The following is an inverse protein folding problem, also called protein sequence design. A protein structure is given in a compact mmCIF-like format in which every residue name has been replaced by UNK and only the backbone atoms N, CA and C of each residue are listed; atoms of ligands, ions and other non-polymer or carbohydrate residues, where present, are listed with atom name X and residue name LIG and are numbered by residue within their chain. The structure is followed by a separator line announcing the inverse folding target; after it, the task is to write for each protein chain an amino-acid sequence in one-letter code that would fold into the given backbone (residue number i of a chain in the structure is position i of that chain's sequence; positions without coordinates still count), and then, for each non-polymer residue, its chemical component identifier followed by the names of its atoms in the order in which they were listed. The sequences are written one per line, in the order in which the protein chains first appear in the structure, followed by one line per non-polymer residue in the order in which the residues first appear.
data_IF_377321237993
#
_entry.id   IF_377321237993
#
_cell.length_a   1.000
_cell.length_b   1.000
_cell.length_c   1.000
_cell.angle_alpha   90.00
_cell.angle_beta   90.00
_cell.angle_gamma   90.00
#
_symmetry.space_group_name_H-M   'P 1'
#
loop_
_entity.id
_entity.type
_entity.pdbx_description
1 polymer ?
#
# COMPACT_ATOMS: atom_id res chain seq x y z
N UNK A 1 -26.40 -0.29 43.29
CA UNK A 1 -25.55 0.58 42.54
C UNK A 1 -26.59 0.87 41.20
N UNK A 2 -26.55 2.50 41.06
CA UNK A 2 -27.19 2.87 40.08
C UNK A 2 -26.99 1.72 38.37
N UNK A 3 -27.98 1.52 37.75
CA UNK A 3 -27.82 1.13 36.58
C UNK A 3 -27.64 2.06 35.54
N UNK A 4 -26.34 1.85 35.30
CA UNK A 4 -26.27 2.88 34.25
C UNK A 4 -26.38 2.96 32.71
N UNK A 5 -27.25 3.62 31.99
CA UNK A 5 -28.53 2.99 30.71
C UNK A 5 -27.64 4.10 29.42
N UNK A 6 -27.54 3.82 28.51
CA UNK A 6 -27.64 4.64 27.42
C UNK A 6 -28.95 6.00 27.00
N UNK A 7 -28.92 6.65 26.04
CA UNK A 7 -30.03 7.56 26.10
C UNK A 7 -31.40 7.03 25.45
N UNK A 8 -31.00 5.82 25.02
CA UNK A 8 -32.25 4.67 24.47
C UNK A 8 -33.19 3.86 26.07
N UNK A 9 -32.40 3.83 27.07
CA UNK A 9 -32.30 2.85 28.22
C UNK A 9 -31.44 2.00 28.36
N UNK A 10 -30.74 1.82 27.14
CA UNK A 10 -30.15 0.26 27.20
C UNK A 10 -29.19 0.29 28.23
N UNK A 11 -28.65 -1.04 28.72
CA UNK A 11 -27.08 -1.23 29.59
C UNK A 11 -26.76 -1.52 28.68
N UNK A 12 -25.00 -1.80 28.51
CA UNK A 12 -23.99 -1.83 27.62
C UNK A 12 -24.37 -3.20 27.21
N UNK A 13 -24.78 -4.05 27.84
CA UNK A 13 -25.24 -5.69 27.43
C UNK A 13 -26.34 -5.89 26.50
N UNK A 14 -27.11 -5.02 27.08
CA UNK A 14 -28.30 -4.93 25.93
C UNK A 14 -27.83 -3.96 24.36
N UNK A 15 -27.34 -3.69 24.71
CA UNK A 15 -27.19 -2.54 23.66
C UNK A 15 -26.13 -3.26 22.78
N UNK A 16 -25.33 -4.24 22.95
CA UNK A 16 -24.17 -5.42 22.13
C UNK A 16 -25.21 -6.27 21.70
N UNK A 17 -26.18 -6.86 22.16
CA UNK A 17 -27.02 -7.98 22.37
C UNK A 17 -27.99 -7.47 20.88
N UNK A 18 -28.62 -5.88 20.99
CA UNK A 18 -29.16 -5.47 19.82
C UNK A 18 -28.21 -4.84 18.53
N UNK A 19 -27.03 -4.64 18.66
CA UNK A 19 -26.37 -3.98 17.69
C UNK A 19 -25.98 -4.79 16.50
N UNK A 20 -26.41 -4.13 15.50
CA UNK A 20 -26.48 -5.07 14.08
C UNK A 20 -25.19 -4.28 13.07
N UNK A 21 -24.05 -4.81 13.43
CA UNK A 21 -22.72 -4.24 12.23
C UNK A 21 -23.13 -4.36 10.66
N UNK A 22 -24.86 -4.79 10.46
CA UNK A 22 -24.47 -4.75 8.57
C UNK A 22 -25.33 -3.66 8.66
N UNK A 23 -25.99 -3.02 9.48
CA UNK A 23 -26.89 -1.47 8.92
C UNK A 23 -25.79 -0.39 8.60
N UNK A 24 -24.80 -0.89 9.03
CA UNK A 24 -23.53 0.54 8.03
C UNK A 24 -22.74 -0.63 6.47
N UNK A 25 -22.65 0.12 5.73
CA UNK A 25 -22.00 -0.99 4.45
C UNK A 25 -19.79 -0.62 5.22
N UNK A 26 -19.60 -1.80 4.80
CA UNK A 26 -17.83 -1.84 5.27
C UNK A 26 -17.29 -1.71 4.04
N UNK A 27 -16.30 -1.28 4.34
CA UNK A 27 -15.02 -1.43 3.15
C UNK A 27 -14.02 -2.70 3.86
N UNK A 28 -14.01 -3.73 2.48
CA UNK A 28 -12.78 -4.48 2.36
C UNK A 28 -11.49 -3.50 3.34
N UNK A 29 -11.10 -4.16 4.15
CA UNK A 29 -9.25 -3.49 4.31
C UNK A 29 -8.24 -4.73 3.93
N UNK A 30 -7.05 -3.98 3.23
CA UNK A 30 -6.13 -4.33 3.17
C UNK A 30 -4.60 -3.74 3.42
N UNK A 31 -3.75 -4.11 3.50
CA UNK A 31 -2.27 -3.71 3.61
C UNK A 31 -1.26 -3.28 2.34
N UNK A 32 -0.83 -2.58 1.91
CA UNK A 32 0.05 -2.86 1.20
C UNK A 32 1.57 -2.34 1.75
N UNK A 33 2.34 -3.05 0.97
CA UNK A 33 3.79 -2.81 1.69
C UNK A 33 4.83 -2.62 0.79
N UNK A 34 5.56 -1.22 0.89
CA UNK A 34 6.23 -0.47 -0.24
C UNK A 34 8.18 -0.61 0.82
N UNK A 35 8.76 -1.82 -0.11
CA UNK A 35 9.99 -2.35 0.39
C UNK A 35 10.92 -1.70 -0.52
N UNK A 36 11.57 -0.84 0.30
CA UNK A 36 12.86 -0.23 -0.71
C UNK A 36 14.25 -0.87 -0.64
N UNK A 37 15.08 -0.90 -1.08
CA UNK A 37 16.48 -0.73 -1.40
C UNK A 37 16.95 0.68 -1.96
N UNK A 38 18.07 1.10 -1.16
CA UNK A 38 18.54 2.23 -1.17
C UNK A 38 19.98 2.42 -1.47
N UNK A 39 20.83 2.39 -2.47
CA UNK A 39 22.00 2.14 -2.58
C UNK A 39 22.66 3.80 -3.32
N UNK A 40 23.26 4.75 -2.65
CA UNK A 40 23.84 6.07 -3.16
C UNK A 40 22.97 6.85 -3.20
N UNK A 41 22.27 7.12 -4.92
CA UNK A 41 21.03 7.90 -4.93
C UNK A 41 19.98 7.07 -6.09
N UNK A 42 20.66 5.72 -5.58
CA UNK A 42 19.53 4.94 -6.81
C UNK A 42 18.58 4.04 -5.42
N UNK A 43 16.95 4.04 -6.11
CA UNK A 43 16.10 3.84 -5.60
C UNK A 43 15.55 2.44 -6.22
N UNK A 44 15.24 0.88 -5.28
CA UNK A 44 14.72 -0.06 -5.95
C UNK A 44 13.22 -0.18 -4.99
N UNK A 45 12.29 -0.77 -6.08
CA UNK A 45 11.21 -1.66 -4.99
C UNK A 45 11.21 -3.03 -5.22
N UNK A 46 10.51 -3.41 -4.30
CA UNK A 46 10.14 -4.82 -4.67
C UNK A 46 9.12 -5.13 -5.06
N UNK A 47 8.08 -5.36 -6.15
CA UNK A 47 7.34 -5.95 -6.29
C UNK A 47 7.14 -7.72 -6.38
N UNK A 48 5.99 -7.53 -6.72
CA UNK A 48 4.92 -8.78 -7.07
C UNK A 48 4.29 -8.96 -8.22
N UNK A 49 4.52 -10.05 -9.25
CA UNK A 49 3.32 -10.27 -10.19
C UNK A 49 2.29 -11.07 -10.32
N UNK A 50 1.03 -10.65 -10.18
CA UNK A 50 -0.09 -11.03 -9.96
C UNK A 50 -0.58 -11.72 -10.46
N UNK A 51 -1.11 -12.97 -9.66
CA UNK A 51 -1.48 -14.39 -10.41
C UNK A 51 -2.57 -14.67 -10.84
N UNK A 52 -3.88 -13.35 -9.99
CA UNK A 52 -5.53 -13.77 -10.68
C UNK A 52 -5.63 -12.07 -10.84
N UNK A 53 -7.12 -12.22 -10.96
CA UNK A 53 -7.28 -10.79 -11.05
C UNK A 53 -8.06 -10.13 -9.92
N UNK A 54 -8.15 -8.71 -9.70
CA UNK A 54 -7.86 -7.68 -10.59
C UNK A 54 -6.12 -8.00 -11.70
N UNK A 55 -6.47 -7.06 -12.69
CA UNK A 55 -4.78 -6.54 -12.96
C UNK A 55 -4.09 -7.82 -12.99
N UNK A 56 -4.56 -8.52 -13.80
CA UNK A 56 -3.74 -10.59 -14.11
C UNK A 56 -2.60 -10.07 -14.90
N UNK A 57 -1.42 -10.53 -13.95
CA UNK A 57 0.01 -10.42 -14.87
C UNK A 57 0.40 -9.08 -14.66
N UNK A 58 -0.25 -7.91 -14.05
CA UNK A 58 0.73 -6.27 -13.80
C UNK A 58 1.04 -6.47 -12.57
N UNK A 59 2.28 -5.88 -12.23
CA UNK A 59 3.17 -5.88 -10.80
C UNK A 59 2.81 -5.09 -10.42
N UNK A 60 2.58 -5.26 -8.58
CA UNK A 60 1.92 -4.95 -7.45
C UNK A 60 3.04 -4.80 -6.72
N UNK A 61 2.67 -4.31 -5.20
CA UNK A 61 3.01 -4.05 -3.77
C UNK A 61 2.64 -5.28 -3.61
N UNK A 62 3.84 -5.94 -2.54
CA UNK A 62 3.27 -6.97 -2.04
C UNK A 62 1.98 -6.30 -0.56
N UNK A 63 0.88 -7.15 -0.72
CA UNK A 63 -0.33 -6.96 -0.14
C UNK A 63 -1.27 -7.82 -0.27
N UNK A 64 -2.62 -7.71 1.08
CA UNK A 64 -3.68 -8.55 0.77
C UNK A 64 -4.37 -8.01 1.95
N UNK A 65 -5.12 -8.93 2.38
CA UNK A 65 -6.50 -8.56 3.32
C UNK A 65 -6.54 -8.78 4.53
N UNK A 66 -6.69 -7.58 5.53
CA UNK A 66 -6.75 -7.79 7.01
C UNK A 66 -7.65 -9.48 7.31
N UNK A 67 -7.26 -9.96 8.22
CA UNK A 67 -8.33 -10.99 8.98
C UNK A 67 -8.83 -10.49 10.23
N UNK A 68 -10.19 -11.33 10.53
CA UNK A 68 -10.86 -10.06 11.56
C UNK A 68 -9.85 -10.89 13.19
N UNK A 69 -8.84 -11.44 13.60
CA UNK A 69 -8.15 -11.48 14.48
C UNK A 69 -6.88 -11.00 14.51
N UNK A 70 -6.45 -10.39 13.36
CA UNK A 70 -5.08 -9.51 13.63
C UNK A 70 -4.78 -7.72 13.54
N UNK A 71 -3.91 -7.31 13.99
CA UNK A 71 -4.11 -6.07 13.18
C UNK A 71 -3.69 -5.71 11.98
N UNK A 72 -4.00 -4.41 11.52
CA UNK A 72 -3.34 -3.86 10.15
C UNK A 72 -2.03 -3.83 9.66
N UNK A 73 -1.50 -3.80 10.86
CA UNK A 73 0.63 -4.27 11.05
C UNK A 73 1.17 -5.29 11.09
N UNK A 74 -0.30 -6.19 11.76
CA UNK A 74 0.38 -7.77 11.71
C UNK A 74 -0.22 -8.25 10.71
N UNK A 75 -1.14 -8.06 9.52
CA UNK A 75 -1.32 -7.89 8.36
C UNK A 75 -0.57 -7.67 7.12
N UNK A 76 0.28 -6.37 7.36
CA UNK A 76 1.49 -6.41 6.07
C UNK A 76 2.60 -6.78 6.41
N UNK A 77 2.68 -7.27 7.76
CA UNK A 77 3.89 -8.21 8.10
C UNK A 77 3.84 -9.45 7.75
N UNK A 78 2.96 -10.54 7.91
CA UNK A 78 2.23 -11.63 7.18
C UNK A 78 1.82 -11.61 5.58
N UNK A 79 1.49 -10.30 5.26
CA UNK A 79 1.47 -10.77 3.58
C UNK A 79 2.68 -10.61 2.91
N UNK A 80 3.59 -9.69 3.55
CA UNK A 80 4.70 -9.41 3.11
C UNK A 80 5.57 -10.86 3.71
N UNK A 81 5.59 -11.50 4.41
CA UNK A 81 6.42 -12.53 4.54
C UNK A 81 5.11 -14.11 3.46
N UNK A 82 3.94 -14.17 2.99
CA UNK A 82 3.76 -14.92 2.57
C UNK A 82 3.85 -14.99 1.17
N UNK A 83 4.07 -13.32 0.75
CA UNK A 83 4.07 -13.31 -0.42
C UNK A 83 5.61 -13.19 -1.09
N UNK A 84 6.74 -12.96 -0.18
CA UNK A 84 7.94 -12.67 -0.29
C UNK A 84 9.28 -13.11 0.19
N UNK A 85 8.77 -14.29 1.62
CA UNK A 85 9.44 -14.88 2.27
C UNK A 85 10.48 -13.85 3.25
N UNK A 86 10.10 -12.81 2.84
CA UNK A 86 10.36 -11.54 4.00
C UNK A 86 10.37 -10.97 5.74
N UNK A 87 10.80 -11.40 6.48
CA UNK A 87 10.14 -11.03 7.79
C UNK A 87 11.25 -10.33 8.58
N UNK A 88 10.69 -9.98 10.27
CA UNK A 88 11.41 -9.62 11.01
C UNK A 88 12.23 -8.35 10.71
N UNK A 89 11.60 -7.54 9.70
CA UNK A 89 12.43 -6.40 9.42
C UNK A 89 11.30 -5.26 9.84
N UNK A 90 11.65 -4.14 10.60
CA UNK A 90 10.93 -2.71 10.83
C UNK A 90 10.63 -2.13 9.04
N UNK A 91 8.56 -2.10 9.80
CA UNK A 91 8.01 -1.46 8.89
C UNK A 91 7.23 -0.21 9.54
N UNK A 92 6.86 1.31 8.51
CA UNK A 92 6.28 2.17 9.49
C UNK A 92 5.29 2.71 8.29
N UNK A 93 3.90 3.00 8.86
CA UNK A 93 3.13 3.27 8.43
C UNK A 93 3.08 4.87 7.72
N UNK A 94 2.69 4.81 6.20
CA UNK A 94 2.80 5.68 5.06
C UNK A 94 1.59 6.37 5.49
N UNK A 95 0.06 5.63 5.33
CA UNK A 95 -1.01 6.11 5.40
C UNK A 95 -1.93 5.26 5.01
N UNK A 96 -3.48 5.92 5.13
CA UNK A 96 -4.44 4.86 4.46
C UNK A 96 -4.64 6.01 3.01
N UNK A 97 -5.31 4.75 1.93
CA UNK A 97 -5.78 5.01 0.77
C UNK A 97 -6.57 4.61 0.67
N UNK A 98 -7.71 5.39 0.74
CA UNK A 98 -9.58 5.05 0.50
C UNK A 98 -10.01 5.99 -0.77
N UNK A 99 -9.80 5.81 -1.89
CA UNK A 99 -10.10 6.47 -2.96
C UNK A 99 -11.46 5.63 -3.37
N UNK A 100 -12.66 6.20 -3.71
CA UNK A 100 -13.59 5.20 -4.05
C UNK A 100 -12.89 4.93 -5.48
N UNK A 101 -13.32 3.52 -5.38
CA UNK A 101 -13.15 2.77 -6.92
C UNK A 101 -11.76 2.43 -7.01
N UNK A 102 -10.81 2.82 -6.19
CA UNK A 102 -9.41 2.12 -6.35
C UNK A 102 -9.06 0.80 -6.43
N UNK A 103 -10.32 -0.25 -5.89
CA UNK A 103 -10.13 -1.71 -6.43
C UNK A 103 -11.49 -1.79 -7.03
N UNK A 104 -11.86 -2.64 -8.49
CA UNK A 104 -12.48 -2.62 -9.08
C UNK A 104 -14.02 -3.94 -8.24
N UNK A 105 -12.88 -4.44 -7.04
CA UNK A 105 -13.72 -5.41 -6.87
C UNK A 105 -15.04 -4.70 -5.91
N UNK A 106 -14.66 -3.87 -5.21
CA UNK A 106 -15.44 -3.36 -3.89
C UNK A 106 -15.01 -2.13 -2.87
N UNK A 107 -15.79 -1.71 -2.54
CA UNK A 107 -15.15 -0.63 -1.37
C UNK A 107 -14.21 -1.24 -0.60
N UNK A 108 -12.95 -1.12 -1.04
CA UNK A 108 -12.03 -1.49 -0.35
C UNK A 108 -10.57 -0.17 -0.03
N UNK A 109 -10.47 -0.07 0.83
CA UNK A 109 -8.93 0.77 1.69
C UNK A 109 -8.11 -0.28 1.97
N UNK A 110 -6.90 0.62 1.89
CA UNK A 110 -5.62 0.05 1.77
C UNK A 110 -4.94 0.96 2.78
N UNK A 111 -4.26 0.51 3.94
CA UNK A 111 -3.03 0.72 5.04
C UNK A 111 -2.17 0.84 4.34
N UNK A 112 -0.61 1.45 4.29
CA UNK A 112 0.31 1.39 3.37
C UNK A 112 1.57 1.23 4.45
N UNK A 113 2.61 0.36 4.22
CA UNK A 113 3.41 0.57 5.13
C UNK A 113 4.82 0.28 4.74
N UNK A 114 6.10 1.03 4.86
CA UNK A 114 7.32 1.44 3.85
C UNK A 114 8.15 0.28 4.70
N UNK A 115 9.02 -0.31 4.62
CA UNK A 115 10.04 -1.03 4.85
C UNK A 115 11.55 -0.18 4.06
N UNK A 116 12.73 -0.20 4.30
CA UNK A 116 14.04 -0.09 3.77
C UNK A 116 15.07 -0.97 4.29
N UNK A 117 15.80 -1.60 3.32
CA UNK A 117 16.18 -2.76 3.28
C UNK A 117 17.50 -2.93 2.49
N UNK A 118 18.65 -3.91 2.97
CA UNK A 118 19.90 -3.81 2.00
C UNK A 118 19.22 -5.02 0.93
N UNK A 119 19.07 -5.25 -0.61
CA UNK A 119 18.60 -6.21 -1.22
C UNK A 119 19.38 -7.23 -0.83
N UNK A 120 20.83 -7.52 -0.88
CA UNK A 120 21.72 -8.12 -1.07
C UNK A 120 21.10 -8.97 -0.05
N UNK A 121 21.05 -8.86 0.75
CA UNK A 121 20.67 -9.30 2.74
C UNK A 121 19.06 -9.96 2.55
N UNK A 122 18.88 -9.83 0.91
CA UNK A 122 16.92 -10.27 1.03
C UNK A 122 17.05 -11.25 0.06
N UNK A 123 16.77 -12.55 0.34
CA UNK A 123 16.75 -12.94 -1.12
C UNK A 123 14.92 -13.32 -1.54
N UNK A 124 14.45 -12.26 -2.21
CA UNK A 124 12.46 -12.68 -1.96
C UNK A 124 12.38 -14.17 -2.75
N UNK A 125 11.33 -14.76 -2.30
CA UNK A 125 10.92 -15.93 -3.03
C UNK A 125 9.27 -15.98 -3.18
N UNK A 126 8.98 -16.22 -4.33
CA UNK A 126 7.75 -16.04 -4.88
C UNK A 126 6.57 -16.76 -3.84
N UNK A 127 5.27 -16.56 -3.15
CA UNK A 127 4.54 -17.13 -2.49
C UNK A 127 3.23 -17.45 -3.42
N UNK A 128 2.30 -18.18 -2.80
CA UNK A 128 1.07 -19.04 -3.52
C UNK A 128 0.27 -18.06 -4.43
N UNK A 129 0.28 -16.69 -4.24
CA UNK A 129 -1.05 -15.83 -4.88
C UNK A 129 0.15 -14.61 -5.93
N UNK A 130 1.56 -14.91 -5.54
CA UNK A 130 2.56 -14.27 -6.29
C UNK A 130 3.23 -14.93 -7.50
N UNK A 131 3.05 -14.60 -8.81
CA UNK A 131 3.52 -15.54 -10.05
C UNK A 131 5.47 -15.37 -9.80
N UNK A 132 5.67 -14.40 -9.09
CA UNK A 132 7.38 -13.51 -9.16
C UNK A 132 7.11 -12.70 -7.86
N UNK A 133 7.80 -12.15 -7.58
CA UNK A 133 9.13 -11.29 -6.86
C UNK A 133 10.08 -10.72 -7.15
N UNK A 134 10.29 -9.58 -7.52
CA UNK A 134 11.49 -9.28 -8.47
C UNK A 134 11.52 -7.54 -8.04
N UNK A 135 12.95 -6.69 -7.97
CA UNK A 135 12.93 -5.80 -7.39
C UNK A 135 13.14 -5.26 -9.20
N UNK A 136 13.10 -4.02 -9.17
CA UNK A 136 12.74 -2.67 -9.87
C UNK A 136 13.39 -1.44 -9.21
N UNK A 137 14.44 -1.35 -10.43
CA UNK A 137 15.17 0.60 -10.44
C UNK A 137 13.58 1.56 -10.58
N UNK A 138 13.64 2.85 -10.12
CA UNK A 138 12.89 3.40 -9.97
C UNK A 138 13.91 4.67 -10.53
N UNK A 139 13.19 4.50 -11.56
CA UNK A 139 13.86 6.46 -12.39
C UNK A 139 12.43 7.92 -11.97
N UNK A 140 13.03 8.92 -11.30
CA UNK A 140 11.62 9.43 -11.22
C UNK A 140 11.87 11.13 -11.60
N UNK A 141 11.49 11.13 -12.82
CA UNK A 141 10.88 12.85 -12.97
C UNK A 141 10.15 13.28 -12.28
N UNK A 142 10.47 14.80 -11.33
CA UNK A 142 9.76 15.09 -10.41
C UNK A 142 10.07 16.64 -10.61
N UNK A 143 8.70 17.55 -11.33
CA UNK A 143 7.92 18.33 -11.56
C UNK A 143 7.16 19.11 -10.79
N UNK A 144 6.75 20.21 -10.75
CA UNK A 144 5.94 21.13 -9.95
C UNK A 144 4.38 20.38 -9.42
N UNK A 145 3.81 20.42 -10.75
CA UNK A 145 2.46 19.66 -11.08
C UNK A 145 2.05 18.05 -10.91
N UNK A 146 3.48 17.25 -11.57
CA UNK A 146 3.52 15.77 -12.43
C UNK A 146 4.75 15.68 -11.84
N UNK A 147 4.81 14.40 -11.19
CA UNK A 147 5.47 12.76 -11.57
C UNK A 147 5.61 11.97 -12.34
N UNK A 148 7.00 11.81 -12.86
CA UNK A 148 6.90 10.21 -14.00
C UNK A 148 8.07 9.49 -13.03
N UNK A 149 7.32 7.80 -12.68
CA UNK A 149 7.90 6.76 -12.65
C UNK A 149 8.41 5.87 -13.65
N UNK A 150 9.52 5.61 -14.01
CA UNK A 150 9.86 4.50 -14.24
C UNK A 150 10.31 3.34 -13.85
N UNK A 151 9.61 2.39 -13.89
CA UNK A 151 9.99 1.16 -12.80
C UNK A 151 10.43 0.13 -14.11
N UNK A 152 12.27 0.01 -13.77
CA UNK A 152 11.85 -1.24 -14.59
C UNK A 152 13.48 -2.25 -13.80
N UNK A 153 12.96 -3.63 -14.86
CA UNK A 153 13.69 -5.01 -14.20
C UNK A 153 14.37 -5.13 -15.62
N UNK A 154 15.69 -5.29 -16.03
CA UNK A 154 16.73 -5.50 -16.92
C UNK A 154 16.64 -7.20 -17.14
N UNK A 155 16.48 -7.83 -15.72
CA UNK A 155 16.58 -9.43 -16.44
C UNK A 155 15.30 -10.38 -16.75
N UNK A 156 14.31 -9.55 -16.43
CA UNK A 156 13.04 -9.69 -16.74
C UNK A 156 12.44 -9.20 -18.28
N UNK A 157 13.33 -8.37 -18.24
CA UNK A 157 12.92 -6.80 -19.66
C UNK A 157 11.68 -6.46 -19.30
N UNK A 158 11.38 -6.14 -18.21
CA UNK A 158 10.01 -5.40 -17.64
C UNK A 158 10.01 -4.10 -17.95
N UNK A 159 9.58 -3.22 -18.45
CA UNK A 159 9.45 -1.47 -18.13
C UNK A 159 7.88 -1.24 -17.61
N UNK A 160 7.54 -0.68 -16.53
CA UNK A 160 6.20 0.71 -16.16
C UNK A 160 6.54 1.75 -16.10
N UNK A 161 5.68 2.21 -16.84
CA UNK A 161 5.72 3.70 -17.16
C UNK A 161 4.53 4.45 -16.26
N UNK A 162 4.85 5.31 -15.50
CA UNK A 162 3.36 5.43 -14.49
C UNK A 162 3.65 7.57 -14.31
N UNK A 163 2.93 8.32 -15.47
CA UNK A 163 2.74 9.59 -15.15
C UNK A 163 1.57 10.21 -13.90
N UNK A 164 2.06 10.99 -13.00
CA UNK A 164 1.10 11.12 -11.74
C UNK A 164 1.08 12.75 -12.01
N UNK A 165 -0.38 13.25 -11.57
CA UNK A 165 -0.79 14.63 -10.68
C UNK A 165 0.26 14.52 -9.57
N UNK A 166 0.64 15.99 -8.92
CA UNK A 166 0.65 15.66 -7.94
C UNK A 166 0.79 17.26 -7.39
N UNK A 167 0.06 17.41 -6.63
CA UNK A 167 -1.16 18.50 -5.61
C UNK A 167 -0.15 18.22 -4.40
N UNK A 168 0.47 19.83 -4.19
CA UNK A 168 0.82 19.80 -2.67
C UNK A 168 0.31 21.16 -2.06
N UNK A 169 -0.13 20.01 -1.24
CA UNK A 169 -1.22 21.19 0.27
C UNK A 169 -0.39 21.57 1.21
N UNK A 170 -0.50 23.09 1.80
CA UNK A 170 0.00 22.99 3.10
C UNK A 170 -0.89 22.11 4.09
N UNK A 171 0.10 21.56 4.90
CA UNK A 171 -0.36 20.91 6.17
C UNK A 171 -0.01 21.43 7.76
N UNK A 172 -0.19 21.17 8.79
CA UNK A 172 0.24 21.29 9.82
C UNK A 172 1.39 21.32 9.98
N UNK A 173 2.37 20.66 10.22
CA UNK A 173 3.76 20.46 10.73
C UNK A 173 4.57 20.31 9.15
N UNK A 174 4.30 19.83 8.32
CA UNK A 174 4.89 19.59 6.63
C UNK A 174 3.81 19.93 6.33
N UNK A 175 4.53 20.30 4.76
CA UNK A 175 2.82 20.23 3.12
C UNK A 175 2.98 18.97 3.15
N UNK A 176 2.26 18.86 2.43
CA UNK A 176 1.33 16.86 2.04
C UNK A 176 1.53 17.35 0.65
N UNK A 177 1.88 16.15 -0.35
CA UNK A 177 2.09 15.53 -1.32
C UNK A 177 0.83 15.00 -1.81
N UNK A 178 -0.22 14.92 -2.59
CA UNK A 178 -1.20 14.01 -3.00
C UNK A 178 -0.95 13.61 -4.35
N UNK A 179 -1.15 12.26 -4.49
CA UNK A 179 -0.80 11.99 -6.44
C UNK A 179 -1.73 11.67 -6.88
N UNK A 180 -2.31 11.70 -7.87
CA UNK A 180 -3.50 10.96 -8.90
C UNK A 180 -2.63 10.46 -10.46
N UNK A 181 -2.98 9.24 -10.53
CA UNK A 181 -2.63 8.54 -11.63
C UNK A 181 -3.15 9.13 -12.81
N UNK A 182 -2.50 9.62 -13.73
CA UNK A 182 -2.66 10.25 -14.84
C UNK A 182 -2.78 9.00 -16.21
N UNK A 183 -1.61 8.42 -15.75
CA UNK A 183 -1.52 7.22 -16.77
C UNK A 183 -0.65 5.64 -15.87
N UNK A 184 -0.81 4.72 -16.45
CA UNK A 184 -0.13 3.66 -15.59
C UNK A 184 0.03 2.47 -16.60
N UNK A 185 0.79 1.91 -17.13
CA UNK A 185 0.72 0.59 -18.63
C UNK A 185 1.05 -0.45 -17.66
N UNK A 186 1.33 -1.02 -16.07
CA UNK A 186 1.84 -1.95 -16.09
C UNK A 186 1.42 -2.30 -14.14
N UNK A 187 1.39 -1.67 -13.33
CA UNK A 187 1.12 -1.54 -12.21
C UNK A 187 -0.22 -1.37 -11.45
N UNK A 188 -0.85 -2.60 -10.83
CA UNK A 188 -2.17 -2.77 -9.91
C UNK A 188 -2.49 -1.66 -9.39
N UNK A 189 -3.98 -1.15 -9.57
CA UNK A 189 -4.35 -0.21 -8.69
C UNK A 189 -4.29 0.94 -8.54
N UNK A 190 -3.88 2.10 -7.32
CA UNK A 190 -3.25 3.01 -7.35
C UNK A 190 -1.60 2.84 -6.83
N UNK A 191 -1.25 1.53 -6.55
CA UNK A 191 0.19 1.64 -6.03
C UNK A 191 1.18 2.45 -7.15
N UNK A 192 1.06 3.34 -8.04
CA UNK A 192 1.63 4.85 -7.98
C UNK A 192 1.59 5.75 -7.35
N UNK A 193 0.45 5.71 -6.89
CA UNK A 193 -0.34 6.86 -5.93
C UNK A 193 0.78 6.90 -4.08
N UNK A 194 0.84 5.41 -4.45
CA UNK A 194 1.40 4.83 -2.85
C UNK A 194 2.93 4.83 -2.91
N UNK A 195 3.56 4.01 -4.31
CA UNK A 195 5.03 4.48 -3.98
C UNK A 195 5.16 5.82 -4.06
N UNK A 196 4.74 6.99 -4.85
CA UNK A 196 4.85 8.09 -5.14
C UNK A 196 5.04 9.09 -3.46
N UNK A 197 4.25 8.16 -2.56
CA UNK A 197 4.01 8.87 -1.28
C UNK A 197 4.79 8.25 -0.33
N UNK A 198 5.18 7.50 -0.16
CA UNK A 198 6.37 7.01 0.03
C UNK A 198 7.83 7.46 -0.20
N UNK A 199 8.10 7.84 -1.42
CA UNK A 199 9.15 8.43 -2.47
C UNK A 199 9.19 10.10 -1.51
N UNK A 200 8.28 10.54 -1.23
CA UNK A 200 7.88 11.83 -0.71
C UNK A 200 8.64 12.15 1.05
N UNK A 201 8.00 10.79 1.44
CA UNK A 201 8.35 10.55 3.02
C UNK A 201 10.00 10.35 3.17
N UNK A 202 10.37 9.71 2.24
CA UNK A 202 11.95 9.31 2.23
C UNK A 202 13.19 10.52 1.33
N UNK A 203 12.45 11.64 0.77
CA UNK A 203 13.04 12.29 0.18
C UNK A 203 13.40 12.64 -1.11
N UNK A 204 12.99 11.33 -1.81
CA UNK A 204 13.12 11.31 -3.49
C UNK A 204 11.81 12.45 -4.17
N UNK A 205 10.86 12.73 -3.40
CA UNK A 205 9.85 13.73 -4.33
C UNK A 205 9.91 15.11 -3.14
N UNK A 206 9.82 16.05 -4.07
CA UNK A 206 9.51 17.45 -3.24
C UNK A 206 8.34 17.57 -2.77
N UNK A 207 8.31 17.69 -1.81
CA UNK A 207 6.50 18.52 -1.07
C UNK A 207 6.89 19.63 -0.13
#
# INVERSE_FOLDING_TARGET
MKRTVDDKGFTLEEFLQNYKAKDYPKPSVTADIILFSIKENNVEVLLIKRGGHPFLDHWALPGGFAESDETIFDTAKRELYEETSIKDIPIEEIGVFSSPNRDPRSWTMTDSFLAIVEKDKIKPIAGDDAKDAKWFDIEINDSDNKVKLVLSNKDENEIINIELEKNITKGVTKNNSDFKIISNDGLAFDHGEIICKALTKIGFIIC
#
